data_IF_017604145379
#
_entry.id   IF_017604145379
#
_cell.length_a   1.000
_cell.length_b   1.000
_cell.length_c   1.000
_cell.angle_alpha   90.00
_cell.angle_beta   90.00
_cell.angle_gamma   90.00
#
_symmetry.space_group_name_H-M   'P 1'
#
loop_
_entity.id
_entity.type
_entity.pdbx_description
1 polymer ?
#
# COMPACT_ATOMS: atom_id res chain seq x y z
N UNK A 1 50.62 1.25 20.52
CA UNK A 1 49.39 2.01 19.73
C UNK A 1 49.22 3.00 20.03
N UNK A 2 49.53 4.23 18.88
CA UNK A 2 48.92 5.69 19.00
C UNK A 2 47.57 6.06 18.98
N UNK A 3 47.19 7.03 19.14
CA UNK A 3 45.48 7.54 18.65
C UNK A 3 45.63 7.47 17.35
N UNK A 4 46.84 7.89 16.12
CA UNK A 4 46.57 8.13 14.95
C UNK A 4 46.87 6.96 14.43
N UNK A 5 47.02 5.74 14.78
CA UNK A 5 47.14 4.18 14.96
C UNK A 5 45.49 3.69 14.90
N UNK A 6 45.05 3.86 16.08
CA UNK A 6 43.63 3.48 16.00
C UNK A 6 42.25 4.50 15.35
N UNK A 7 42.91 5.33 14.69
CA UNK A 7 41.88 6.65 13.89
C UNK A 7 41.97 5.30 12.34
N UNK A 8 43.26 5.44 12.22
CA UNK A 8 43.06 4.64 10.56
C UNK A 8 42.48 3.41 10.77
N UNK A 9 42.96 2.57 11.94
CA UNK A 9 42.73 1.01 11.81
C UNK A 9 41.41 1.09 12.02
N UNK A 10 40.42 1.78 12.23
CA UNK A 10 39.26 1.70 13.38
C UNK A 10 38.07 2.65 12.37
N UNK A 11 38.53 3.92 12.27
CA UNK A 11 37.81 5.12 12.09
C UNK A 11 37.66 4.98 10.01
N UNK A 12 38.53 5.25 9.40
CA UNK A 12 38.47 4.46 8.08
C UNK A 12 37.68 3.35 7.75
N UNK A 13 37.51 2.51 7.74
CA UNK A 13 36.75 1.60 7.76
C UNK A 13 35.19 1.71 8.36
N UNK A 14 35.09 2.17 9.52
CA UNK A 14 33.35 2.61 10.04
C UNK A 14 33.14 3.70 8.87
N UNK A 15 33.88 4.82 8.53
CA UNK A 15 33.73 6.07 7.35
C UNK A 15 33.42 5.59 6.11
N UNK A 16 33.94 4.53 5.86
CA UNK A 16 33.78 3.91 4.40
C UNK A 16 32.30 3.30 4.54
N UNK A 17 31.50 2.70 5.72
CA UNK A 17 30.65 1.84 5.83
C UNK A 17 29.28 2.88 5.76
N UNK A 18 29.60 3.76 6.41
CA UNK A 18 28.51 5.09 6.98
C UNK A 18 28.68 5.61 5.38
N UNK A 19 29.49 6.11 4.77
CA UNK A 19 29.54 6.53 3.54
C UNK A 19 28.59 6.11 2.21
N UNK A 20 29.21 4.32 2.19
CA UNK A 20 28.40 3.39 1.54
C UNK A 20 26.59 3.75 1.94
N UNK A 21 26.13 3.22 3.38
CA UNK A 21 25.68 3.16 3.67
C UNK A 21 24.63 4.55 3.35
N UNK A 22 24.90 5.97 3.54
CA UNK A 22 24.29 7.43 3.58
C UNK A 22 23.68 7.57 2.08
N UNK A 23 24.80 6.93 1.05
CA UNK A 23 24.71 7.10 0.01
C UNK A 23 23.44 6.09 -0.25
N UNK A 24 23.41 4.80 -0.32
CA UNK A 24 22.54 4.07 -0.41
C UNK A 24 20.80 4.28 0.10
N UNK A 25 20.79 4.66 1.07
CA UNK A 25 19.57 4.67 2.19
C UNK A 25 19.18 5.95 2.36
N UNK A 26 19.88 6.80 2.29
CA UNK A 26 19.68 8.44 2.75
C UNK A 26 18.79 8.86 1.68
N UNK A 27 18.71 8.68 0.00
CA UNK A 27 17.61 9.31 -1.04
C UNK A 27 16.46 8.07 -1.07
N UNK A 28 15.76 7.79 0.30
CA UNK A 28 14.56 7.05 -0.22
C UNK A 28 13.56 8.07 -0.52
N UNK A 29 13.03 7.86 -1.46
CA UNK A 29 11.60 8.80 -2.40
C UNK A 29 10.35 8.95 -0.90
N UNK A 30 10.21 9.90 -0.39
CA UNK A 30 8.90 9.57 0.55
C UNK A 30 8.19 9.06 -0.15
N UNK A 31 7.63 8.14 0.73
CA UNK A 31 6.18 6.92 0.27
C UNK A 31 5.09 7.68 0.53
N UNK A 32 4.30 7.99 -0.78
CA UNK A 32 3.42 8.67 -1.06
C UNK A 32 2.63 9.37 -0.39
N UNK A 33 1.92 10.32 0.16
CA UNK A 33 1.44 11.46 1.02
C UNK A 33 -0.08 10.52 1.32
N UNK A 34 0.09 9.80 2.83
CA UNK A 34 -1.64 9.18 3.06
C UNK A 34 -2.48 10.69 3.11
N UNK A 35 -3.85 10.03 2.73
CA UNK A 35 -5.00 11.20 2.83
C UNK A 35 -5.14 11.28 4.30
N UNK A 36 -5.18 12.81 4.51
CA UNK A 36 -5.32 13.60 6.04
C UNK A 36 -7.01 14.09 5.75
N UNK A 37 -7.80 13.53 6.69
CA UNK A 37 -8.82 14.60 7.44
C UNK A 37 -9.01 15.71 7.25
N UNK A 38 -9.44 16.35 5.84
CA UNK A 38 -9.45 18.29 6.11
C UNK A 38 -8.46 18.48 4.28
N UNK A 39 -7.87 17.90 4.06
CA UNK A 39 -7.37 17.99 2.30
C UNK A 39 -7.77 17.67 1.54
N UNK A 40 -8.44 18.41 0.58
CA UNK A 40 -8.42 17.81 -1.11
C UNK A 40 -7.99 16.17 -1.39
N UNK A 41 -9.25 15.42 -1.87
CA UNK A 41 -8.76 14.09 -2.18
C UNK A 41 -8.37 14.36 -3.57
N UNK A 42 -6.94 14.12 -3.58
CA UNK A 42 -6.17 14.10 -4.95
C UNK A 42 -5.66 13.42 -5.58
N UNK A 43 -5.78 11.82 -4.60
CA UNK A 43 -5.34 10.85 -5.79
C UNK A 43 -6.27 9.99 -6.68
N UNK A 44 -5.89 9.15 -7.55
CA UNK A 44 -6.49 8.03 -8.39
C UNK A 44 -7.46 7.98 -7.91
N UNK A 45 -8.80 7.84 -8.36
CA UNK A 45 -9.94 6.92 -7.91
C UNK A 45 -10.11 5.80 -7.52
N UNK A 46 -9.95 4.56 -6.40
CA UNK A 46 -9.43 3.24 -6.17
C UNK A 46 -10.66 2.72 -5.91
N UNK A 47 -11.03 1.39 -6.95
CA UNK A 47 -12.63 0.72 -6.36
C UNK A 47 -10.99 -0.70 -6.11
N UNK A 48 -11.64 -1.18 -4.30
CA UNK A 48 -11.18 -2.30 -4.04
C UNK A 48 -12.13 -3.67 -3.81
N UNK A 49 -12.09 -4.49 -4.87
CA UNK A 49 -12.74 -5.62 -4.91
C UNK A 49 -12.02 -6.75 -4.04
N UNK A 50 -13.18 -7.27 -3.00
CA UNK A 50 -13.26 -8.76 -2.47
C UNK A 50 -12.49 -9.61 -3.03
N UNK A 51 -11.62 -10.32 -2.65
CA UNK A 51 -11.30 -11.28 -3.12
C UNK A 51 -11.87 -12.28 -3.05
N UNK A 52 -12.36 -13.33 -3.98
CA UNK A 52 -13.34 -14.51 -3.82
C UNK A 52 -13.23 -15.50 -2.24
N UNK A 53 -14.41 -15.55 -1.71
CA UNK A 53 -14.26 -16.23 -0.43
C UNK A 53 -13.57 -15.50 0.67
N UNK A 54 -13.34 -14.31 0.66
CA UNK A 54 -13.17 -13.06 1.54
C UNK A 54 -14.39 -13.03 2.70
N UNK A 55 -15.22 -12.77 2.17
CA UNK A 55 -16.44 -12.95 2.84
C UNK A 55 -17.08 -14.43 3.15
N UNK A 56 -17.81 -14.20 4.84
CA UNK A 56 -18.19 -15.44 4.94
C UNK A 56 -19.69 -15.31 4.75
N UNK A 57 -20.25 -16.28 3.93
CA UNK A 57 -21.44 -17.00 3.18
C UNK A 57 -22.39 -17.20 4.12
N UNK A 58 -22.91 -16.53 5.24
CA UNK A 58 -24.05 -16.14 5.88
C UNK A 58 -25.07 -16.08 5.92
N UNK A 59 -25.35 -15.50 4.76
CA UNK A 59 -26.77 -15.06 4.04
C UNK A 59 -27.04 -15.70 2.33
N UNK A 60 -27.34 -16.41 2.45
CA UNK A 60 -27.89 -17.18 0.27
C UNK A 60 -27.81 -16.24 -0.45
N UNK A 61 -27.14 -15.48 -0.83
CA UNK A 61 -26.45 -14.61 -2.34
C UNK A 61 -25.54 -15.53 -3.25
N UNK A 62 -26.28 -16.14 -4.27
CA UNK A 62 -25.19 -16.71 -5.24
C UNK A 62 -23.94 -15.31 -5.48
N UNK A 63 -23.05 -16.29 -5.22
CA UNK A 63 -22.08 -15.41 -6.09
C UNK A 63 -21.93 -15.19 -7.15
N UNK A 64 -21.82 -13.67 -7.93
CA UNK A 64 -21.58 -13.88 -9.53
C UNK A 64 -20.03 -14.00 -9.43
N UNK A 65 -19.84 -15.38 -9.76
CA UNK A 65 -18.36 -15.74 -10.56
C UNK A 65 -18.57 -14.92 -11.53
N UNK A 66 -16.98 -13.93 -11.69
CA UNK A 66 -16.50 -12.84 -12.42
C UNK A 66 -15.84 -14.32 -13.51
N UNK A 67 -16.39 -14.88 -14.57
CA UNK A 67 -16.09 -16.04 -15.22
C UNK A 67 -16.73 -16.48 -16.31
N UNK A 68 -16.66 -16.29 -17.75
CA UNK A 68 -17.40 -17.02 -18.29
C UNK A 68 -18.89 -16.64 -18.51
N UNK A 69 -18.94 -15.64 -19.48
CA UNK A 69 -20.44 -15.39 -20.12
C UNK A 69 -21.14 -16.91 -20.69
N UNK A 70 -22.16 -17.44 -19.80
CA UNK A 70 -22.68 -18.04 -20.31
C UNK A 70 -24.19 -17.83 -19.75
N UNK A 71 -25.07 -16.73 -20.38
CA UNK A 71 -26.68 -16.60 -20.67
C UNK A 71 -27.24 -16.66 -19.01
N UNK A 72 -27.03 -15.51 -18.18
CA UNK A 72 -28.09 -15.33 -16.93
C UNK A 72 -28.24 -14.30 -17.36
N UNK A 73 -28.89 -13.01 -17.38
CA UNK A 73 -29.34 -11.85 -16.95
C UNK A 73 -29.05 -11.05 -15.50
N UNK A 74 -28.27 -11.32 -15.43
CA UNK A 74 -27.73 -10.21 -13.68
C UNK A 74 -28.77 -8.90 -13.98
N UNK A 75 -30.29 -9.12 -13.50
CA UNK A 75 -30.68 -7.69 -13.66
C UNK A 75 -29.63 -6.82 -12.73
N UNK A 76 -29.26 -5.80 -13.80
CA UNK A 76 -28.42 -4.81 -13.42
C UNK A 76 -29.34 -3.47 -12.68
N UNK A 77 -30.17 -3.99 -11.83
CA UNK A 77 -31.33 -2.59 -11.59
C UNK A 77 -30.58 -2.47 -9.75
N UNK A 78 -31.20 -0.92 -10.01
CA UNK A 78 -30.56 -0.36 -8.12
C UNK A 78 -31.33 -1.05 -7.18
N UNK A 79 -30.36 -1.88 -6.81
CA UNK A 79 -30.71 -2.75 -5.33
C UNK A 79 -31.01 -2.19 -3.92
N UNK A 80 -30.55 -0.42 -3.84
CA UNK A 80 -30.55 0.00 -3.16
C UNK A 80 -29.47 1.28 -2.82
N UNK A 81 -29.27 2.04 -1.59
CA UNK A 81 -28.06 2.74 -1.36
C UNK A 81 -28.35 2.89 -0.10
N UNK A 82 -27.17 3.52 0.94
CA UNK A 82 -27.08 4.46 2.12
C UNK A 82 -26.40 5.34 2.16
N UNK A 83 -26.63 6.41 2.87
CA UNK A 83 -26.09 7.62 2.63
C UNK A 83 -25.94 7.84 4.75
N UNK A 84 -24.84 9.12 4.75
CA UNK A 84 -24.48 9.47 6.01
C UNK A 84 -23.48 10.86 5.38
N UNK A 85 -23.48 11.78 6.42
CA UNK A 85 -22.50 12.71 6.01
C UNK A 85 -22.05 13.26 7.83
N UNK A 86 -20.27 12.35 7.79
CA UNK A 86 -19.73 13.26 8.23
C UNK A 86 -19.68 13.59 9.26
#
# INVERSE_FOLDING_TARGET
MTFQDLLILFGAPILVVVAVFAVIFLRHPRPQSRYRAGDPYNFKPVWFVARNGAVADESGATAIVSGEHRGETVASGPKGGAHGKW
#
